data_IF_739919774749
#
_entry.id   IF_739919774749
#
_cell.length_a   1.000
_cell.length_b   1.000
_cell.length_c   1.000
_cell.angle_alpha   90.00
_cell.angle_beta   90.00
_cell.angle_gamma   90.00
#
_symmetry.space_group_name_H-M   'P 1'
#
loop_
_entity.id
_entity.type
_entity.pdbx_description
1 polymer ?
#
# COMPACT_ATOMS: atom_id res chain seq x y z
N UNK A 1 -13.16 -27.70 -9.11
CA UNK A 1 -14.00 -26.92 -10.24
C UNK A 1 -13.23 -25.13 -10.22
N UNK A 2 -13.53 -25.00 -11.46
CA UNK A 2 -13.17 -23.32 -11.93
C UNK A 2 -14.21 -22.27 -10.79
N UNK A 3 -13.00 -21.49 -9.87
CA UNK A 3 -13.59 -20.87 -9.31
C UNK A 3 -14.85 -19.78 -9.43
N UNK A 4 -15.18 -19.95 -10.55
CA UNK A 4 -16.39 -19.12 -11.39
C UNK A 4 -17.85 -19.75 -10.57
N UNK A 5 -17.53 -21.03 -10.94
CA UNK A 5 -18.44 -21.63 -10.29
C UNK A 5 -18.70 -21.90 -8.75
N UNK A 6 -17.68 -21.31 -8.27
CA UNK A 6 -17.92 -21.81 -6.49
C UNK A 6 -19.24 -21.62 -5.80
N UNK A 7 -20.34 -22.32 -5.98
CA UNK A 7 -21.37 -21.90 -5.29
C UNK A 7 -21.13 -20.80 -3.60
N UNK A 8 -20.23 -20.89 -3.34
CA UNK A 8 -19.96 -20.55 -1.60
C UNK A 8 -19.42 -19.48 -2.23
N UNK A 9 -19.14 -18.51 -3.23
CA UNK A 9 -19.16 -17.13 -3.36
C UNK A 9 -20.03 -16.34 -3.87
N UNK A 10 -21.15 -16.88 -4.33
CA UNK A 10 -22.54 -16.09 -4.09
C UNK A 10 -22.96 -16.39 -2.89
N UNK A 11 -23.47 -17.01 -1.70
CA UNK A 11 -23.82 -17.36 -0.97
C UNK A 11 -22.64 -15.93 -0.10
N UNK A 12 -21.61 -16.01 -0.24
CA UNK A 12 -20.63 -15.39 1.21
C UNK A 12 -21.40 -13.79 0.38
N UNK A 13 -21.26 -13.25 -1.04
CA UNK A 13 -21.66 -11.86 -1.06
C UNK A 13 -22.91 -11.76 -1.24
N UNK A 14 -23.68 -12.60 -0.30
CA UNK A 14 -24.98 -12.44 -0.83
C UNK A 14 -25.79 -12.37 -1.90
N UNK A 15 -25.57 -13.03 -2.97
CA UNK A 15 -25.96 -13.08 -4.29
C UNK A 15 -26.42 -14.42 -4.38
N UNK A 16 -27.78 -14.53 -5.08
CA UNK A 16 -28.41 -15.50 -5.52
C UNK A 16 -27.70 -16.50 -7.07
N UNK A 17 -27.37 -15.83 -7.44
CA UNK A 17 -26.22 -15.99 -8.40
C UNK A 17 -25.29 -15.43 -8.84
N UNK A 18 -24.01 -15.87 -9.09
CA UNK A 18 -22.77 -15.25 -9.64
C UNK A 18 -23.01 -14.25 -10.63
N UNK A 19 -22.15 -13.30 -10.79
CA UNK A 19 -22.47 -12.30 -11.94
C UNK A 19 -21.88 -13.05 -12.97
N UNK A 20 -22.30 -13.06 -14.39
CA UNK A 20 -22.21 -13.63 -15.82
C UNK A 20 -20.75 -13.49 -16.16
N UNK A 21 -19.61 -14.30 -16.39
CA UNK A 21 -18.65 -13.72 -16.94
C UNK A 21 -18.47 -13.15 -17.31
N UNK A 22 -19.28 -12.31 -19.01
CA UNK A 22 -19.36 -11.30 -19.77
C UNK A 22 -19.52 -10.09 -18.83
N UNK A 23 -20.39 -10.28 -17.63
CA UNK A 23 -20.34 -9.18 -16.53
C UNK A 23 -19.22 -8.60 -16.37
N UNK A 24 -18.10 -9.82 -15.25
CA UNK A 24 -17.14 -9.74 -15.09
C UNK A 24 -15.91 -9.21 -16.08
N UNK A 25 -15.95 -9.70 -17.13
CA UNK A 25 -14.99 -9.37 -17.63
C UNK A 25 -15.17 -8.24 -18.89
N UNK A 26 -16.06 -7.74 -18.83
CA UNK A 26 -16.41 -6.50 -19.64
C UNK A 26 -16.17 -5.34 -19.02
N UNK A 27 -16.07 -5.79 -17.53
CA UNK A 27 -16.53 -4.98 -16.52
C UNK A 27 -17.28 -3.76 -16.46
N UNK A 28 -19.19 -4.24 -16.64
CA UNK A 28 -19.89 -4.01 -17.05
C UNK A 28 -20.75 -3.12 -15.96
N UNK A 29 -19.80 -2.81 -14.46
CA UNK A 29 -20.48 -1.92 -13.92
C UNK A 29 -20.76 -0.44 -13.87
N UNK A 30 -21.35 -0.21 -13.35
CA UNK A 30 -21.69 1.37 -13.12
C UNK A 30 -20.91 2.36 -12.50
N UNK A 31 -19.94 1.61 -11.54
CA UNK A 31 -19.27 2.21 -10.61
C UNK A 31 -18.65 3.53 -11.05
N UNK A 32 -18.69 4.75 -10.39
CA UNK A 32 -17.95 5.82 -10.84
C UNK A 32 -16.88 5.84 -9.62
N UNK A 33 -16.28 7.17 -9.92
CA UNK A 33 -14.84 7.15 -9.26
C UNK A 33 -14.86 7.69 -7.68
N UNK A 34 -16.38 8.04 -7.71
CA UNK A 34 -16.58 8.99 -6.67
C UNK A 34 -17.52 7.91 -5.45
N UNK A 35 -17.91 6.49 -6.32
CA UNK A 35 -18.41 5.50 -5.44
C UNK A 35 -17.49 4.84 -4.97
N UNK A 36 -15.63 4.73 -5.82
CA UNK A 36 -14.87 4.05 -5.24
C UNK A 36 -14.16 4.59 -3.92
N UNK A 37 -14.04 6.05 -4.23
CA UNK A 37 -13.65 7.15 -3.16
C UNK A 37 -14.50 6.88 -1.82
N UNK A 38 -15.45 6.51 -1.63
CA UNK A 38 -16.77 5.96 -0.74
C UNK A 38 -16.37 5.16 -0.75
N UNK A 39 -16.59 3.84 -0.95
CA UNK A 39 -15.92 2.48 -0.77
C UNK A 39 -14.88 2.37 0.07
N UNK A 40 -13.80 3.17 -0.37
CA UNK A 40 -12.59 2.98 0.04
C UNK A 40 -12.55 3.68 1.58
N UNK A 41 -13.31 4.87 1.77
CA UNK A 41 -14.04 5.82 2.74
C UNK A 41 -14.53 4.80 3.85
N UNK A 42 -15.63 3.92 3.66
CA UNK A 42 -16.23 2.72 4.25
C UNK A 42 -15.30 2.02 4.59
N UNK A 43 -14.79 1.83 3.91
CA UNK A 43 -13.66 0.36 4.21
C UNK A 43 -12.75 1.00 5.97
N UNK A 44 -12.21 1.87 5.52
CA UNK A 44 -11.83 2.40 6.95
C UNK A 44 -12.29 3.05 7.81
N UNK A 45 -13.60 3.23 8.24
CA UNK A 45 -14.30 3.80 8.90
C UNK A 45 -15.05 2.30 9.75
N UNK A 46 -15.14 1.09 8.46
CA UNK A 46 -15.31 -0.15 9.21
C UNK A 46 -14.26 -1.13 9.85
N UNK A 47 -12.57 -0.57 9.58
CA UNK A 47 -11.33 -1.47 10.12
C UNK A 47 -11.29 -0.19 11.40
N UNK A 48 -11.63 0.89 11.66
CA UNK A 48 -10.84 2.28 12.53
C UNK A 48 -10.50 1.22 14.41
N UNK A 49 -11.65 0.10 14.73
CA UNK A 49 -11.67 0.05 16.15
C UNK A 49 -10.15 -1.51 15.90
N UNK A 50 -9.88 -1.84 14.52
CA UNK A 50 -8.52 -2.84 14.43
C UNK A 50 -7.64 -2.13 14.55
N UNK A 51 -7.21 -0.82 14.74
CA UNK A 51 -6.29 0.11 14.89
C UNK A 51 -5.19 -0.35 13.37
N UNK A 52 -5.78 -0.60 12.14
CA UNK A 52 -4.54 -1.29 11.19
C UNK A 52 -4.44 0.18 10.68
N UNK A 53 -4.95 1.08 10.33
CA UNK A 53 -4.65 2.37 10.23
C UNK A 53 -4.40 3.72 11.35
N UNK A 54 -3.17 3.50 11.88
CA UNK A 54 -2.89 4.40 13.03
C UNK A 54 -2.81 5.79 12.66
N UNK A 55 -2.36 6.09 11.32
CA UNK A 55 -2.08 7.52 10.10
C UNK A 55 -1.13 8.34 10.78
N UNK A 56 -0.03 7.78 11.74
CA UNK A 56 1.02 8.62 11.75
C UNK A 56 1.63 8.62 10.91
N UNK A 57 2.40 7.83 9.97
CA UNK A 57 3.17 7.82 8.89
C UNK A 57 3.10 7.13 7.92
N UNK A 58 2.98 7.62 6.46
CA UNK A 58 2.83 6.83 5.45
C UNK A 58 3.92 6.86 4.53
N UNK A 59 3.67 5.58 3.50
CA UNK A 59 4.63 5.69 2.21
C UNK A 59 3.66 5.63 1.25
N UNK A 60 4.08 6.84 0.35
CA UNK A 60 3.67 7.16 -0.70
C UNK A 60 4.59 6.34 -2.10
N UNK A 61 3.69 5.87 -3.16
CA UNK A 61 4.49 5.39 -4.48
C UNK A 61 3.80 5.16 -5.72
N UNK A 62 4.08 5.58 -6.86
CA UNK A 62 3.42 5.46 -8.36
C UNK A 62 3.81 3.75 -8.80
N UNK A 63 2.72 2.68 -9.25
CA UNK A 63 3.26 1.77 -9.78
C UNK A 63 2.47 1.87 -11.22
N UNK A 64 2.93 1.58 -11.86
CA UNK A 64 2.95 1.08 -13.48
C UNK A 64 2.34 -0.13 -13.96
N UNK A 65 0.78 -0.11 -13.72
CA UNK A 65 0.45 -1.69 -14.75
C UNK A 65 0.86 -1.98 -15.82
N UNK A 66 0.91 -2.58 -16.18
CA UNK A 66 1.45 -2.86 -17.67
C UNK A 66 0.14 -3.10 -18.39
N UNK A 67 0.21 -2.65 -19.86
CA UNK A 67 -0.86 -2.72 -20.42
C UNK A 67 -0.35 -3.40 -21.86
N UNK A 68 -1.14 -4.70 -22.13
CA UNK A 68 -0.54 -5.30 -23.55
C UNK A 68 -1.29 -5.08 -24.62
N UNK A 69 -2.60 -4.71 -24.83
CA UNK A 69 -3.35 -3.89 -25.67
C UNK A 69 -2.95 -3.06 -26.41
N UNK A 70 -3.98 -2.75 -27.66
CA UNK A 70 -2.92 -1.65 -28.20
C UNK A 70 -4.28 -0.34 -28.15
N UNK A 71 -5.03 -0.39 -27.48
CA UNK A 71 -6.51 0.72 -27.18
C UNK A 71 -5.56 2.30 -27.22
N UNK A 72 -5.88 3.32 -27.63
CA UNK A 72 -5.69 4.53 -28.24
C UNK A 72 -5.38 5.41 -26.85
N UNK A 73 -6.33 5.43 -25.94
CA UNK A 73 -6.53 6.24 -24.34
C UNK A 73 -5.43 6.00 -23.68
N UNK A 74 -4.90 4.55 -24.04
CA UNK A 74 -4.08 4.46 -22.80
C UNK A 74 -2.86 4.91 -22.96
N UNK A 75 -1.75 5.74 -21.92
CA UNK A 75 -0.93 6.10 -21.76
C UNK A 75 -0.23 5.49 -21.36
N UNK A 76 1.28 6.12 -21.89
CA UNK A 76 2.71 5.21 -21.65
C UNK A 76 3.53 5.96 -20.49
N UNK A 77 3.54 4.74 -19.72
CA UNK A 77 4.36 5.36 -18.37
C UNK A 77 5.87 4.41 -18.71
N UNK A 78 6.38 4.66 -17.47
CA UNK A 78 7.90 3.79 -17.48
C UNK A 78 7.28 2.67 -16.30
N UNK A 79 7.81 1.61 -16.83
CA UNK A 79 7.76 0.00 -15.99
C UNK A 79 8.51 -0.25 -15.51
N UNK A 80 8.93 -0.23 -14.48
CA UNK A 80 10.43 -0.64 -13.73
C UNK A 80 10.82 -2.02 -13.83
N UNK A 81 9.58 -2.83 -13.58
CA UNK A 81 9.97 -4.19 -13.94
C UNK A 81 10.44 -4.34 -15.57
N UNK A 82 10.33 -3.85 -16.24
CA UNK A 82 10.92 -3.73 -17.36
C UNK A 82 11.47 -2.93 -18.29
N UNK A 83 12.05 -2.03 -17.67
CA UNK A 83 13.03 -0.83 -17.58
C UNK A 83 13.02 -0.19 -18.90
N UNK A 84 11.61 -0.23 -19.48
CA UNK A 84 11.02 0.82 -20.36
C UNK A 84 9.76 1.57 -20.62
N UNK A 85 9.50 2.35 -20.92
CA UNK A 85 8.32 3.16 -20.97
C UNK A 85 7.40 1.84 -22.30
N UNK A 86 6.32 2.00 -21.75
CA UNK A 86 4.97 1.13 -22.59
C UNK A 86 3.78 1.47 -22.37
N UNK A 87 3.05 0.37 -23.38
CA UNK A 87 1.48 1.64 -22.66
C UNK A 87 0.89 0.84 -21.10
N UNK A 88 0.78 1.59 -19.99
CA UNK A 88 -0.08 1.25 -19.03
C UNK A 88 -0.66 1.92 -17.89
N UNK A 89 -1.11 1.82 -17.11
CA UNK A 89 -2.09 2.52 -15.92
C UNK A 89 -1.36 2.90 -14.88
N UNK A 90 -1.14 4.36 -14.64
CA UNK A 90 -0.45 4.77 -13.27
C UNK A 90 -1.20 4.78 -12.35
N UNK A 91 -0.61 4.21 -11.44
CA UNK A 91 -1.77 3.55 -9.67
C UNK A 91 -1.14 4.92 -8.87
N UNK A 92 -1.58 5.62 -7.92
CA UNK A 92 -0.93 6.07 -6.80
C UNK A 92 -1.66 4.35 -5.34
N UNK A 93 -0.82 4.57 -4.54
CA UNK A 93 -1.05 4.18 -3.30
C UNK A 93 -0.31 4.57 -2.35
N UNK A 94 -0.96 4.54 -1.21
CA UNK A 94 -0.54 4.71 0.40
C UNK A 94 -0.11 3.45 0.67
N UNK A 95 0.24 3.70 1.97
CA UNK A 95 1.01 2.32 2.73
C UNK A 95 0.52 3.12 4.16
N UNK A 96 0.37 2.96 5.27
CA UNK A 96 0.02 3.18 6.36
C UNK A 96 1.51 2.27 6.84
N UNK A 97 2.54 2.91 7.61
CA UNK A 97 3.43 2.39 7.93
C UNK A 97 3.34 1.27 9.13
N UNK A 98 2.75 1.00 10.04
CA UNK A 98 2.71 0.53 11.60
C UNK A 98 1.60 -0.67 11.33
N UNK A 99 0.70 -0.17 10.74
CA UNK A 99 -0.28 -1.62 10.40
C UNK A 99 -0.10 -1.90 9.00
N UNK A 100 1.14 -2.15 7.98
CA UNK A 100 1.58 -2.40 6.94
C UNK A 100 1.11 -2.91 5.68
N UNK A 101 -0.27 -1.60 5.84
CA UNK A 101 -1.17 -2.17 4.93
C UNK A 101 -1.71 -0.82 4.08
N UNK A 102 -2.10 -1.18 2.50
CA UNK A 102 -2.64 -0.51 1.63
C UNK A 102 -3.57 0.47 2.56
N UNK A 103 -3.53 2.16 1.94
CA UNK A 103 -4.54 2.77 3.02
C UNK A 103 -5.23 3.19 2.09
N UNK A 104 -4.85 3.86 0.58
CA UNK A 104 -5.40 4.32 -0.49
C UNK A 104 -4.68 4.11 -1.47
N UNK A 105 -5.66 4.10 -2.89
CA UNK A 105 -5.31 3.85 -3.98
C UNK A 105 -5.98 4.70 -4.78
N UNK A 106 -5.21 4.91 -6.31
CA UNK A 106 -5.99 5.89 -7.36
C UNK A 106 -5.48 5.32 -8.67
N UNK A 107 -6.12 5.00 -9.56
CA UNK A 107 -5.55 4.44 -10.74
C UNK A 107 -6.36 5.55 -12.05
N UNK A 108 -7.35 6.62 -11.65
CA UNK A 108 -8.24 6.79 -12.78
C UNK A 108 -6.96 8.42 -12.97
N UNK A 109 -5.62 8.17 -13.19
CA UNK A 109 -4.53 9.21 -13.45
C UNK A 109 -4.40 9.38 -14.67
N UNK A 110 -4.53 11.00 -15.00
CA UNK A 110 -4.15 10.88 -16.55
C UNK A 110 -2.28 11.82 -16.19
N UNK A 111 -1.69 11.93 -17.70
CA UNK A 111 -0.25 12.75 -17.66
C UNK A 111 -0.86 13.81 -17.69
N UNK A 112 0.37 14.70 -16.42
CA UNK A 112 -0.01 15.85 -16.27
C UNK A 112 -0.45 15.86 -14.59
N UNK A 113 -1.13 14.78 -13.94
CA UNK A 113 -2.19 14.87 -12.88
C UNK A 113 -0.99 14.11 -11.77
N UNK A 114 0.24 13.59 -11.95
CA UNK A 114 0.68 12.97 -11.52
C UNK A 114 1.18 13.64 -9.87
N UNK A 115 1.94 14.73 -10.04
CA UNK A 115 2.78 15.54 -9.32
C UNK A 115 1.57 15.97 -8.08
N UNK A 116 -0.01 16.22 -8.51
CA UNK A 116 -1.34 16.82 -7.42
C UNK A 116 -1.65 15.09 -6.73
N UNK A 117 -1.64 14.42 -7.39
CA UNK A 117 -2.47 13.19 -6.50
C UNK A 117 -1.91 13.22 -5.28
N UNK A 118 -0.85 13.56 -4.90
CA UNK A 118 -0.32 13.43 -3.39
C UNK A 118 -1.41 14.60 -2.43
N UNK A 119 -2.23 15.23 -3.18
CA UNK A 119 -3.13 16.39 -2.49
C UNK A 119 -4.83 15.96 -2.43
N UNK A 120 -4.77 14.67 -3.03
CA UNK A 120 -5.95 14.12 -3.45
C UNK A 120 -6.18 12.86 -2.04
N UNK A 121 -4.54 12.41 -1.99
CA UNK A 121 -5.00 11.20 -0.83
C UNK A 121 -4.59 12.31 0.24
N UNK A 122 -4.12 13.45 0.60
CA UNK A 122 -4.29 14.34 1.54
C UNK A 122 -5.43 14.85 2.20
N UNK A 123 -6.84 14.91 0.69
CA UNK A 123 -7.86 15.25 0.81
C UNK A 123 -8.88 14.34 1.89
N UNK A 124 -8.36 13.32 0.95
CA UNK A 124 -9.07 12.10 1.46
C UNK A 124 -8.78 11.38 2.52
N UNK A 125 -7.62 12.05 3.22
CA UNK A 125 -7.89 11.48 4.38
C UNK A 125 -8.15 12.05 5.53
N UNK A 126 -7.88 13.73 5.24
CA UNK A 126 -8.88 14.85 5.84
C UNK A 126 -10.21 14.34 5.94
N UNK A 127 -11.08 13.99 5.33
CA UNK A 127 -12.06 13.62 5.08
C UNK A 127 -12.93 12.83 5.78
N UNK A 128 -11.93 11.45 5.72
CA UNK A 128 -12.04 10.06 6.02
C UNK A 128 -11.53 10.74 8.05
N UNK A 129 -10.80 11.03 8.51
CA UNK A 129 -9.91 10.86 9.98
C UNK A 129 -10.12 12.79 10.43
N UNK A 130 -10.76 13.28 9.29
CA UNK A 130 -11.26 14.79 10.09
C UNK A 130 -9.87 15.82 10.43
N UNK A 131 -8.82 15.01 10.85
CA UNK A 131 -7.00 15.83 10.42
C UNK A 131 -6.33 15.61 9.12
N UNK A 132 -5.73 16.32 9.39
CA UNK A 132 -4.67 16.23 8.18
C UNK A 132 -3.27 14.91 7.99
N UNK A 133 -2.74 14.31 7.01
CA UNK A 133 -1.81 13.04 7.51
C UNK A 133 -0.38 13.76 8.10
N UNK A 134 0.18 13.04 9.34
CA UNK A 134 0.87 14.24 9.80
C UNK A 134 2.54 13.40 9.03
N UNK A 135 2.54 13.13 8.44
CA UNK A 135 4.00 12.87 7.92
C UNK A 135 4.01 11.61 6.06
N UNK A 136 4.57 12.07 5.40
CA UNK A 136 4.67 11.31 4.44
C UNK A 136 6.43 11.04 3.88
N UNK A 137 6.08 9.87 3.29
CA UNK A 137 7.65 9.49 3.01
C UNK A 137 7.49 8.89 1.07
N UNK A 138 8.04 9.25 0.32
CA UNK A 138 8.17 9.07 -0.99
C UNK A 138 9.30 9.34 -1.67
N UNK A 139 9.56 8.79 -3.28
CA UNK A 139 10.60 9.25 -3.85
C UNK A 139 10.70 10.57 -4.47
N UNK A 140 11.60 10.76 -4.98
CA UNK A 140 11.63 12.44 -5.98
C UNK A 140 10.99 12.34 -7.20
N UNK A 141 9.94 11.83 -7.26
CA UNK A 141 10.06 11.86 -8.81
C UNK A 141 8.09 12.12 -8.52
N UNK A 142 7.55 11.16 -7.15
CA UNK A 142 6.06 12.19 -6.53
C UNK A 142 5.32 12.71 -6.79
N UNK A 143 6.25 13.74 -6.67
CA UNK A 143 5.86 15.04 -6.42
C UNK A 143 6.71 16.45 -6.78
N UNK A 144 6.56 17.74 -7.26
CA UNK A 144 7.00 18.59 -7.52
C UNK A 144 7.84 19.51 -6.11
N UNK A 145 9.04 19.55 -6.45
CA UNK A 145 9.70 21.05 -5.29
C UNK A 145 8.57 22.24 -5.08
N UNK A 146 8.07 22.63 -5.94
CA UNK A 146 6.97 23.72 -5.14
C UNK A 146 6.03 22.73 -4.23
N UNK A 147 5.46 21.49 -4.63
CA UNK A 147 4.34 21.02 -4.26
C UNK A 147 5.11 20.68 -2.84
N UNK A 148 6.49 20.34 -2.13
CA UNK A 148 7.12 20.08 -1.37
C UNK A 148 7.03 21.41 -0.36
N UNK A 149 7.13 22.94 -1.12
CA UNK A 149 6.49 24.09 -0.37
C UNK A 149 4.97 24.22 0.48
N UNK A 150 3.93 23.39 -0.69
CA UNK A 150 2.85 23.16 -0.77
C UNK A 150 2.38 22.61 0.77
N UNK A 151 2.85 21.76 1.10
CA UNK A 151 2.84 20.29 2.35
C UNK A 151 3.73 21.02 3.25
N UNK A 152 4.78 21.62 3.44
CA UNK A 152 5.08 22.40 4.44
C UNK A 152 4.45 24.19 5.00
N UNK A 153 3.57 24.40 3.84
CA UNK A 153 2.66 25.45 4.23
C UNK A 153 1.48 24.73 5.15
N UNK A 154 1.53 23.31 4.87
CA UNK A 154 -0.15 22.87 5.44
C UNK A 154 0.45 22.15 7.07
N UNK A 155 1.79 22.32 7.08
CA UNK A 155 2.16 21.62 8.20
C UNK A 155 2.58 20.39 8.46
N UNK A 156 2.50 19.28 7.03
CA UNK A 156 2.65 18.28 7.07
C UNK A 156 4.16 18.21 6.94
N UNK A 157 4.78 17.15 7.91
CA UNK A 157 6.08 16.60 7.27
C UNK A 157 6.58 15.94 6.64
N UNK A 158 7.53 15.48 5.61
CA UNK A 158 7.84 15.05 4.71
C UNK A 158 9.17 14.50 4.47
N UNK A 159 9.84 13.33 3.50
CA UNK A 159 10.77 13.14 3.75
C UNK A 159 10.75 12.35 2.38
N UNK A 160 11.48 13.07 1.32
CA UNK A 160 11.82 12.55 -0.67
C UNK A 160 13.23 12.60 -0.13
N UNK A 161 13.80 11.88 -1.74
CA UNK A 161 14.92 11.85 -2.62
C UNK A 161 14.96 13.33 -2.76
N UNK A 162 16.13 13.75 -3.77
CA UNK A 162 16.19 14.62 -4.35
C UNK A 162 17.23 14.25 -5.40
N UNK A 163 17.18 14.85 -6.55
CA UNK A 163 17.70 14.31 -8.04
C UNK A 163 18.82 14.73 -8.02
N UNK A 164 20.15 13.60 -8.25
CA UNK A 164 21.88 13.59 -8.06
C UNK A 164 21.94 14.53 -9.94
N UNK A 165 21.34 16.21 -9.43
CA UNK A 165 22.17 16.79 -10.51
C UNK A 165 23.83 16.95 -10.24
N UNK A 166 24.06 17.19 -11.62
CA UNK A 166 25.61 17.21 -11.68
C UNK A 166 26.22 18.88 -10.61
N UNK A 167 25.76 19.35 -10.43
CA UNK A 167 25.82 20.44 -9.60
C UNK A 167 25.86 20.17 -7.96
N UNK A 168 25.03 19.08 -7.78
CA UNK A 168 24.45 18.43 -6.12
C UNK A 168 25.91 17.71 -6.21
N UNK A 169 26.56 16.60 -7.44
CA UNK A 169 27.14 15.74 -6.98
C UNK A 169 28.98 16.65 -6.77
N UNK A 170 28.69 17.66 -7.57
CA UNK A 170 30.28 18.40 -7.29
C UNK A 170 29.85 19.09 -6.21
N UNK A 171 29.16 19.15 -5.44
CA UNK A 171 28.97 20.02 -4.54
C UNK A 171 29.62 18.92 -2.98
N UNK A 172 28.61 17.50 -3.29
CA UNK A 172 29.15 16.08 -2.14
C UNK A 172 30.64 15.98 -2.47
N UNK A 173 31.24 15.85 -3.69
CA UNK A 173 32.84 15.41 -4.13
C UNK A 173 33.55 16.80 -3.47
N UNK A 174 32.76 18.12 -3.55
CA UNK A 174 33.70 19.12 -3.16
C UNK A 174 34.17 19.49 -1.17
N UNK A 175 32.99 18.60 -0.60
CA UNK A 175 33.09 18.46 0.71
C UNK A 175 34.14 17.86 1.17
N UNK A 176 35.21 18.28 2.61
CA UNK A 176 35.80 17.92 3.14
C UNK A 176 35.20 16.17 4.05
N UNK A 177 36.26 15.59 4.03
CA UNK A 177 35.72 14.19 4.82
C UNK A 177 35.37 14.74 6.17
N UNK A 178 35.75 15.57 7.14
CA UNK A 178 35.54 15.72 7.85
C UNK A 178 34.15 16.83 8.45
N UNK A 179 33.86 17.11 7.16
CA UNK A 179 32.45 17.79 7.42
C UNK A 179 31.41 16.51 7.50
N UNK A 180 31.70 15.25 7.20
CA UNK A 180 30.92 14.24 7.09
C UNK A 180 30.83 13.87 8.72
N UNK A 181 29.78 13.25 9.05
CA UNK A 181 29.62 12.52 10.67
C UNK A 181 29.17 11.88 10.73
N UNK A 182 29.46 10.68 11.24
CA UNK A 182 29.36 9.51 11.33
C UNK A 182 27.92 9.00 12.27
N UNK A 183 26.79 8.03 12.01
CA UNK A 183 25.41 8.26 12.30
C UNK A 183 25.57 6.93 12.89
N UNK A 184 25.28 6.24 13.58
CA UNK A 184 24.79 5.10 13.82
C UNK A 184 23.54 4.79 13.72
N UNK A 185 23.40 4.12 13.09
CA UNK A 185 21.15 3.40 12.95
C UNK A 185 21.48 2.18 13.70
N UNK A 186 20.06 2.26 14.21
CA UNK A 186 19.62 1.32 15.24
C UNK A 186 18.59 0.36 14.54
N UNK A 187 19.37 -0.51 13.88
CA UNK A 187 18.92 -1.68 12.70
C UNK A 187 19.95 -2.85 12.91
N UNK A 188 19.87 -3.94 13.93
CA UNK A 188 20.55 -4.52 14.30
C UNK A 188 20.94 -5.40 12.78
N UNK A 189 20.12 -5.73 12.27
CA UNK A 189 20.71 -6.60 10.84
C UNK A 189 21.12 -6.29 9.43
N UNK A 190 21.35 -4.67 9.63
CA UNK A 190 21.41 -4.12 8.80
C UNK A 190 23.32 -4.09 8.50
N UNK A 191 23.74 -4.38 7.01
CA UNK A 191 25.33 -4.41 6.71
C UNK A 191 25.77 -3.03 6.89
N UNK A 192 24.91 -2.33 6.82
CA UNK A 192 25.50 -0.57 6.63
C UNK A 192 24.76 -0.01 7.70
N UNK A 193 25.53 0.08 8.50
CA UNK A 193 24.93 0.61 10.39
C UNK A 193 25.99 2.16 10.67
N UNK A 194 26.85 2.71 9.69
CA UNK A 194 27.54 4.14 10.28
C UNK A 194 27.55 4.63 9.01
N UNK A 195 26.30 4.60 8.67
CA UNK A 195 26.70 6.05 7.36
C UNK A 195 27.01 7.02 7.88
N UNK A 196 27.71 7.99 6.55
CA UNK A 196 28.36 9.00 6.75
C UNK A 196 27.69 10.03 6.76
N UNK A 197 26.86 11.25 7.20
CA UNK A 197 26.20 12.22 7.40
C UNK A 197 27.05 13.50 6.87
N UNK A 198 26.54 14.88 5.92
CA UNK A 198 26.39 15.89 5.92
C UNK A 198 25.03 16.60 5.81
N UNK A 199 24.59 18.09 6.48
CA UNK A 199 23.57 18.35 6.86
C UNK A 199 23.34 19.89 6.09
N UNK A 200 23.21 20.38 5.73
CA UNK A 200 22.51 21.66 5.62
C UNK A 200 21.20 22.21 5.08
N UNK A 201 20.97 23.49 5.36
CA UNK A 201 19.74 24.01 4.67
C UNK A 201 20.07 24.68 3.49
N UNK A 202 18.64 24.40 2.41
CA UNK A 202 18.29 24.46 1.15
C UNK A 202 17.07 25.47 1.17
N UNK A 203 17.29 26.68 0.26
CA UNK A 203 16.13 27.62 0.02
C UNK A 203 15.36 26.82 -1.95
N UNK A 204 14.50 26.41 -1.69
CA UNK A 204 13.66 25.52 -2.24
C UNK A 204 12.32 26.27 -2.16
N UNK A 205 11.48 27.22 -3.78
CA UNK A 205 10.22 27.38 -3.77
C UNK A 205 10.18 28.46 -2.21
N UNK A 206 11.14 29.11 -2.29
CA UNK A 206 10.61 30.28 -1.19
C UNK A 206 11.18 29.61 0.47
N UNK A 207 11.08 28.55 0.57
CA UNK A 207 11.30 28.00 1.42
C UNK A 207 12.81 27.39 2.01
N UNK A 208 12.69 27.10 3.36
CA UNK A 208 14.18 26.43 3.80
C UNK A 208 13.97 24.88 3.98
N UNK A 209 14.48 24.14 3.63
CA UNK A 209 14.52 22.96 4.10
C UNK A 209 15.55 22.47 4.21
N UNK A 210 15.70 21.12 4.79
CA UNK A 210 17.03 20.58 5.30
C UNK A 210 17.26 19.39 4.18
N UNK A 211 18.87 19.59 3.82
CA UNK A 211 19.14 18.34 2.87
C UNK A 211 20.46 17.47 3.70
N UNK A 212 20.25 16.11 3.25
CA UNK A 212 21.16 15.54 4.17
C UNK A 212 21.72 15.07 2.75
N UNK A 213 23.42 15.11 3.18
CA UNK A 213 23.99 14.15 1.68
C UNK A 213 24.44 12.91 2.49
N UNK A 214 23.92 11.51 1.88
CA UNK A 214 24.19 10.56 2.68
C UNK A 214 25.40 9.48 2.47
N UNK A 215 26.58 9.09 2.81
CA UNK A 215 27.41 8.23 2.14
C UNK A 215 27.17 6.90 3.17
N UNK A 216 28.14 5.81 2.53
CA UNK A 216 28.15 4.44 3.34
C UNK A 216 26.87 3.56 3.41
N UNK A 217 25.98 4.07 2.74
CA UNK A 217 24.55 3.53 2.70
C UNK A 217 24.54 1.74 2.33
N UNK A 218 25.80 1.35 1.22
CA UNK A 218 25.75 0.47 0.11
C UNK A 218 25.49 0.75 -1.30
N UNK A 219 25.32 1.85 -1.64
CA UNK A 219 25.53 2.55 -2.92
C UNK A 219 26.93 3.15 -3.05
N UNK A 220 27.18 3.25 -4.51
CA UNK A 220 28.41 4.10 -5.11
C UNK A 220 28.45 5.37 -4.60
N UNK A 221 27.09 5.76 -5.26
CA UNK A 221 26.94 7.41 -4.78
C UNK A 221 26.18 7.78 -4.14
N UNK A 222 26.28 8.38 -3.11
CA UNK A 222 25.79 9.73 -2.41
C UNK A 222 24.11 9.73 -2.39
N UNK A 223 23.50 9.49 -1.24
CA UNK A 223 22.38 9.32 -1.22
C UNK A 223 21.66 11.04 -0.71
N UNK A 224 21.03 11.93 -1.29
CA UNK A 224 20.32 13.30 -1.40
C UNK A 224 18.79 13.11 -0.52
N UNK A 225 19.16 13.53 0.46
CA UNK A 225 17.67 13.77 1.24
C UNK A 225 16.92 14.66 0.97
N UNK A 226 15.95 15.18 1.17
CA UNK A 226 15.01 16.48 1.46
C UNK A 226 14.19 16.60 2.06
N UNK A 227 13.79 16.89 3.36
CA UNK A 227 13.24 16.89 4.49
C UNK A 227 12.98 18.46 4.91
N UNK A 228 11.40 18.40 5.45
CA UNK A 228 11.39 19.33 6.58
C UNK A 228 11.02 19.03 8.10
N UNK A 229 11.39 17.60 8.06
CA UNK A 229 11.52 16.82 9.67
C UNK A 229 12.52 17.11 10.54
N UNK A 230 12.40 17.77 11.85
CA UNK A 230 13.80 17.99 12.38
C UNK A 230 13.83 17.12 13.55
N UNK A 231 13.77 15.35 13.28
CA UNK A 231 14.42 14.86 14.22
C UNK A 231 15.72 14.17 14.33
N UNK A 232 16.44 13.69 14.61
CA UNK A 232 17.76 13.33 14.62
C UNK A 232 18.02 12.60 13.02
N UNK A 233 19.60 12.66 12.76
CA UNK A 233 19.63 12.55 11.53
C UNK A 233 19.54 10.86 11.32
N UNK A 234 19.37 10.19 12.64
CA UNK A 234 20.03 8.75 12.52
C UNK A 234 18.43 8.62 12.38
N UNK A 235 17.27 9.15 12.60
CA UNK A 235 15.50 9.15 12.38
C UNK A 235 15.17 9.06 11.58
N UNK A 236 15.55 10.23 10.73
CA UNK A 236 15.34 10.48 9.27
C UNK A 236 15.76 9.41 8.64
N UNK A 237 16.63 9.28 8.60
CA UNK A 237 17.20 7.62 7.81
C UNK A 237 16.86 6.39 8.07
N UNK A 238 16.35 6.48 8.67
CA UNK A 238 16.00 4.95 9.90
C UNK A 238 14.57 5.23 9.25
N UNK A 239 13.95 6.24 9.28
CA UNK A 239 12.38 6.16 9.33
C UNK A 239 12.56 5.87 7.09
N UNK A 240 12.96 6.85 6.36
CA UNK A 240 13.63 7.25 5.29
C UNK A 240 13.48 5.46 4.75
N UNK A 241 14.49 4.61 5.41
CA UNK A 241 14.91 3.56 5.23
C UNK A 241 13.58 2.51 4.98
N UNK A 242 12.63 2.81 5.81
CA UNK A 242 11.38 1.99 5.90
C UNK A 242 10.50 2.61 4.66
N UNK A 243 10.90 2.95 3.76
CA UNK A 243 10.35 2.89 2.34
C UNK A 243 10.13 1.88 1.79
N UNK A 244 11.37 1.31 2.03
CA UNK A 244 11.13 -0.26 1.44
C UNK A 244 10.10 -1.03 1.34
N UNK A 245 9.09 -0.62 2.90
CA UNK A 245 8.04 -1.63 2.93
C UNK A 245 7.37 -1.50 1.65
N UNK A 246 6.52 -0.26 1.29
CA UNK A 246 5.95 -0.42 0.50
C UNK A 246 6.31 -0.91 -1.05
N UNK A 247 7.02 -1.35 -1.48
CA UNK A 247 8.41 -1.82 -2.47
C UNK A 247 7.91 -3.58 -2.27
N UNK A 248 8.39 -3.79 -0.68
CA UNK A 248 7.91 -5.23 -0.75
C UNK A 248 6.29 -5.34 -0.81
N UNK A 249 5.14 -4.37 -0.14
CA UNK A 249 4.09 -4.74 -0.31
C UNK A 249 3.51 -5.24 -1.79
N UNK A 250 3.72 -4.09 -2.99
CA UNK A 250 3.99 -4.13 -4.38
C UNK A 250 4.40 -5.26 -4.86
N UNK A 251 5.26 -6.19 -4.37
CA UNK A 251 6.13 -7.16 -4.95
C UNK A 251 4.83 -8.42 -4.07
N UNK A 252 4.12 -8.35 -3.23
CA UNK A 252 3.31 -8.92 -2.44
C UNK A 252 2.00 -9.01 -3.28
N UNK A 253 1.49 -7.64 -3.72
CA UNK A 253 0.82 -7.07 -3.90
C UNK A 253 0.68 -7.78 -5.59
N UNK A 254 1.83 -7.61 -6.44
CA UNK A 254 2.17 -8.33 -7.86
C UNK A 254 2.11 -10.03 -7.79
N UNK A 255 2.62 -10.56 -7.30
CA UNK A 255 2.47 -11.82 -6.88
C UNK A 255 1.50 -13.19 -6.04
N UNK A 256 0.94 -11.99 -5.13
CA UNK A 256 -0.32 -12.71 -4.93
C UNK A 256 -2.05 -12.34 -5.38
N UNK A 257 -2.17 -11.00 -5.57
CA UNK A 257 -3.15 -9.69 -5.65
C UNK A 257 -3.11 -9.66 -7.38
N UNK A 258 -2.12 -10.47 -7.93
CA UNK A 258 -1.97 -10.23 -9.17
C UNK A 258 -2.16 -9.04 -9.59
N UNK A 259 -2.06 -7.96 -9.16
CA UNK A 259 -1.94 -6.26 -9.21
C UNK A 259 -1.68 -5.95 -11.04
N UNK A 260 -0.83 -6.81 -11.21
CA UNK A 260 -0.02 -6.76 -12.68
C UNK A 260 -0.82 -7.29 -14.15
N UNK A 261 -2.32 -8.00 -13.40
CA UNK A 261 -3.29 -8.56 -14.35
C UNK A 261 -4.29 -7.11 -14.37
N UNK A 262 -4.07 -6.44 -15.41
CA UNK A 262 -4.59 -5.42 -16.04
C UNK A 262 -6.33 -5.93 -16.68
N UNK A 263 -7.41 -5.25 -15.81
CA UNK A 263 -8.61 -6.41 -15.82
C UNK A 263 -9.21 -5.14 -17.81
N UNK A 264 -9.07 -3.90 -17.47
CA UNK A 264 -9.56 -2.86 -17.75
C UNK A 264 -8.38 -1.81 -19.20
N UNK A 265 -8.67 -1.65 -19.99
CA UNK A 265 -7.89 0.14 -20.95
C UNK A 265 -9.16 1.51 -19.93
N UNK A 266 -9.67 0.98 -19.65
CA UNK A 266 -10.14 1.97 -18.99
C UNK A 266 -9.83 2.28 -17.56
N UNK A 267 -9.26 3.19 -16.86
CA UNK A 267 -8.72 4.04 -16.00
C UNK A 267 -8.98 3.48 -14.59
N UNK A 268 -10.56 3.80 -14.82
CA UNK A 268 -12.08 3.85 -13.29
C UNK A 268 -11.79 2.29 -13.34
N UNK A 269 -12.02 1.76 -14.34
CA UNK A 269 -12.24 0.06 -13.93
C UNK A 269 -10.95 -0.57 -13.04
N UNK A 270 -10.02 0.01 -13.74
CA UNK A 270 -8.85 -0.26 -12.85
C UNK A 270 -8.60 0.05 -11.42
N UNK A 271 -8.72 0.82 -11.07
CA UNK A 271 -9.31 1.98 -10.11
C UNK A 271 -10.27 1.56 -8.90
N UNK A 272 -11.18 0.39 -9.20
CA UNK A 272 -11.98 0.15 -8.87
C UNK A 272 -11.40 -1.39 -8.19
N UNK A 273 -10.23 -2.34 -8.98
CA UNK A 273 -9.51 -2.66 -8.95
C UNK A 273 -8.22 -2.96 -7.65
N UNK A 274 -7.56 -1.80 -7.68
CA UNK A 274 -6.86 -1.09 -6.79
C UNK A 274 -7.87 -0.95 -5.49
N UNK A 275 -8.50 -0.17 -5.68
CA UNK A 275 -9.43 -0.16 -4.25
C UNK A 275 -9.76 -1.55 -3.55
N UNK A 276 -9.99 -2.92 -4.07
CA UNK A 276 -10.13 -4.20 -3.82
C UNK A 276 -9.26 -4.93 -3.15
N UNK A 277 -8.06 -4.29 -4.14
CA UNK A 277 -6.71 -4.74 -3.58
C UNK A 277 -6.51 -4.32 -2.15
N UNK A 278 -6.71 -2.49 -1.98
CA UNK A 278 -6.29 -2.39 -1.04
C UNK A 278 -7.11 -3.03 0.64
N UNK A 279 -8.87 -3.33 0.15
CA UNK A 279 -9.07 -4.01 1.29
C UNK A 279 -8.94 -5.44 1.39
N UNK A 280 -8.37 -6.11 0.23
CA UNK A 280 -7.82 -7.41 0.26
C UNK A 280 -6.96 -7.45 1.35
N UNK A 281 -5.80 -6.92 0.40
CA UNK A 281 -4.74 -6.52 1.89
C UNK A 281 -5.08 -6.16 3.08
N UNK A 282 -5.79 -5.08 3.27
CA UNK A 282 -6.31 -5.24 4.58
C UNK A 282 -6.57 -6.13 5.41
N UNK A 283 -7.85 -6.94 4.86
CA UNK A 283 -8.31 -7.98 5.55
C UNK A 283 -6.86 -8.93 5.53
N UNK A 284 -6.33 -9.70 4.90
CA UNK A 284 -4.91 -10.28 5.25
C UNK A 284 -4.19 -9.54 6.31
N UNK A 285 -4.00 -8.31 5.96
CA UNK A 285 -2.97 -7.81 7.40
C UNK A 285 -3.62 -7.88 8.54
N UNK A 286 -5.31 -8.14 8.74
CA UNK A 286 -5.93 -8.29 10.23
C UNK A 286 -6.02 -9.13 10.69
N UNK A 287 -6.06 -10.48 9.44
CA UNK A 287 -6.12 -12.19 9.83
C UNK A 287 -4.68 -12.05 10.40
N UNK A 288 -3.53 -12.05 9.76
CA UNK A 288 -2.14 -12.37 10.37
C UNK A 288 -2.29 -11.59 11.66
N UNK A 289 -2.45 -10.64 12.38
CA UNK A 289 -2.42 -10.15 13.36
C UNK A 289 -3.18 -10.57 14.81
N UNK A 290 -4.34 -11.72 14.31
CA UNK A 290 -4.56 -12.71 15.08
C UNK A 290 -4.30 -13.96 14.94
N UNK A 291 -2.91 -14.21 14.51
CA UNK A 291 -2.52 -15.33 13.77
C UNK A 291 -1.22 -15.33 14.70
N UNK A 292 -1.00 -16.49 15.98
CA UNK A 292 0.54 -16.30 16.07
C UNK A 292 1.42 -16.94 15.48
N UNK A 293 2.56 -15.49 15.34
CA UNK A 293 3.93 -16.04 13.90
C UNK A 293 3.68 -15.49 12.82
N UNK A 294 2.11 -14.76 12.43
CA UNK A 294 2.16 -14.22 11.16
C UNK A 294 1.60 -13.13 10.96
N UNK A 295 2.38 -12.21 12.14
CA UNK A 295 2.21 -10.74 12.07
C UNK A 295 3.13 -10.16 11.47
N UNK A 296 4.29 -10.56 10.56
CA UNK A 296 5.15 -10.00 9.33
C UNK A 296 4.72 -10.57 8.13
N UNK A 297 3.82 -12.19 7.72
CA UNK A 297 3.75 -13.15 6.99
C UNK A 297 3.31 -12.03 5.56
N UNK A 298 3.43 -12.54 4.73
CA UNK A 298 3.05 -12.15 3.30
C UNK A 298 1.50 -13.03 2.76
N UNK A 299 0.58 -12.40 2.29
CA UNK A 299 -0.48 -12.39 1.76
C UNK A 299 -0.64 -13.99 0.88
N UNK A 300 0.51 -14.20 0.09
CA UNK A 300 0.94 -16.09 -0.19
C UNK A 300 0.98 -16.91 0.92
N UNK A 301 1.83 -16.48 1.94
CA UNK A 301 2.01 -17.60 3.09
C UNK A 301 0.82 -17.91 3.63
N UNK A 302 0.07 -16.75 4.69
CA UNK A 302 -0.98 -17.04 5.34
C UNK A 302 -2.12 -17.54 4.47
N UNK A 303 -2.01 -17.13 3.22
CA UNK A 303 -3.19 -18.35 2.07
C UNK A 303 -2.95 -19.38 1.99
N UNK A 304 -1.69 -20.15 1.77
CA UNK A 304 -1.33 -21.03 1.74
C UNK A 304 -1.79 -22.00 2.96
N UNK A 305 -1.11 -21.43 4.07
CA UNK A 305 -1.01 -22.05 5.84
C UNK A 305 -2.36 -22.48 6.16
N UNK A 306 -3.21 -20.84 6.32
CA UNK A 306 -4.28 -20.50 7.30
C UNK A 306 -5.90 -21.02 6.41
N UNK A 307 -5.42 -20.34 4.95
CA UNK A 307 -6.57 -20.48 3.98
C UNK A 307 -7.51 -21.54 3.25
N UNK A 308 -5.93 -22.10 2.52
CA UNK A 308 -6.36 -22.61 1.37
C UNK A 308 -6.46 -24.44 2.39
N UNK A 309 -7.74 -24.96 2.39
CA UNK A 309 -7.37 -25.95 4.11
C UNK A 309 -9.20 -26.24 3.01
N UNK A 310 -9.25 -27.33 3.16
CA UNK A 310 -10.86 -28.21 2.99
C UNK A 310 -11.40 -28.16 4.36
N UNK A 311 -12.52 -28.24 3.81
CA UNK A 311 -13.59 -27.90 5.30
C UNK A 311 -14.77 -28.34 4.51
N UNK A 312 -15.31 -28.97 5.62
CA UNK A 312 -17.41 -29.39 5.51
C UNK A 312 -18.10 -27.88 5.58
N UNK A 313 -18.67 -27.72 4.52
CA UNK A 313 -19.75 -27.14 4.62
C UNK A 313 -21.25 -27.13 4.69
N UNK A 314 -21.73 -27.22 6.02
CA UNK A 314 -23.17 -27.66 6.01
C UNK A 314 -24.30 -26.10 5.77
N UNK A 315 -25.49 -25.58 5.16
CA UNK A 315 -25.80 -24.69 5.31
C UNK A 315 -27.31 -24.94 5.62
N UNK A 316 -27.71 -24.75 7.06
CA UNK A 316 -29.22 -24.51 7.72
C UNK A 316 -30.14 -23.60 7.78
N UNK A 317 -31.48 -23.69 8.29
CA UNK A 317 -32.06 -22.83 7.67
C UNK A 317 -31.80 -21.46 8.91
N UNK A 318 -30.68 -21.65 10.02
CA UNK A 318 -30.57 -20.50 10.99
C UNK A 318 -29.19 -20.71 11.25
N UNK A 319 -28.17 -21.29 10.93
CA UNK A 319 -26.46 -21.53 10.83
C UNK A 319 -26.40 -22.16 9.58
N UNK A 320 -25.05 -21.57 9.01
CA UNK A 320 -24.02 -22.13 8.33
C UNK A 320 -23.02 -22.28 8.93
N UNK A 321 -23.03 -23.62 9.25
CA UNK A 321 -21.48 -24.60 9.71
C UNK A 321 -20.30 -24.47 9.03
N UNK A 322 -19.35 -24.09 9.04
CA UNK A 322 -17.92 -24.31 7.99
C UNK A 322 -16.77 -25.43 9.35
N UNK A 323 -16.55 -26.60 8.82
CA UNK A 323 -16.14 -27.48 9.86
C UNK A 323 -14.50 -27.82 8.87
N UNK A 324 -13.77 -27.09 9.66
CA UNK A 324 -12.02 -27.31 9.24
C UNK A 324 -11.72 -28.67 9.20
N UNK A 325 -10.77 -29.29 8.46
CA UNK A 325 -10.20 -30.92 8.22
C UNK A 325 -9.36 -30.33 9.15
N UNK A 326 -8.98 -31.82 9.96
CA UNK A 326 -7.57 -31.41 10.77
C UNK A 326 -6.26 -31.52 9.48
N UNK A 327 -5.43 -30.64 9.91
CA UNK A 327 -4.38 -30.11 9.19
C UNK A 327 -3.08 -29.50 10.02
N UNK A 328 -1.90 -29.48 9.85
CA UNK A 328 -1.07 -29.05 10.59
C UNK A 328 -1.02 -27.68 11.61
N UNK A 329 -1.42 -26.87 10.35
CA UNK A 329 -1.90 -24.68 11.35
C UNK A 329 -3.14 -24.90 11.60
N UNK A 330 -4.06 -25.84 11.78
CA UNK A 330 -5.17 -25.32 12.28
C UNK A 330 -5.20 -25.12 13.43
N UNK A 331 -4.18 -25.67 14.45
CA UNK A 331 -4.35 -25.10 16.10
C UNK A 331 -4.24 -23.81 16.19
N UNK A 332 -3.18 -23.21 15.15
CA UNK A 332 -3.44 -21.57 14.77
C UNK A 332 -4.50 -20.84 14.66
N UNK A 333 -5.35 -21.70 14.06
CA UNK A 333 -6.61 -21.13 14.04
C UNK A 333 -8.02 -21.11 15.16
N UNK A 334 -7.56 -22.25 16.12
CA UNK A 334 -8.43 -22.48 17.24
C UNK A 334 -7.91 -21.59 18.19
N UNK A 335 -6.36 -21.68 18.30
CA UNK A 335 -5.96 -20.52 19.75
C UNK A 335 -6.19 -18.79 19.48
N UNK A 336 -6.50 -18.78 18.01
CA UNK A 336 -6.88 -17.00 17.53
C UNK A 336 -8.03 -16.67 17.81
N UNK A 337 -8.92 -17.93 18.90
CA UNK A 337 -10.48 -17.09 19.29
C UNK A 337 -11.72 -16.99 18.11
N UNK A 338 -10.58 -17.49 16.84
CA UNK A 338 -11.91 -17.07 15.57
C UNK A 338 -13.30 -17.79 15.47
N UNK A 339 -12.66 -18.85 16.17
CA UNK A 339 -14.23 -20.24 16.45
C UNK A 339 -15.07 -19.96 17.38
N UNK A 340 -14.72 -19.33 18.32
CA UNK A 340 -15.33 -19.10 19.82
C UNK A 340 -16.72 -18.66 19.52
N UNK A 341 -16.81 -17.63 18.52
CA UNK A 341 -18.47 -16.99 18.71
C UNK A 341 -19.23 -17.39 17.28
N UNK A 342 -20.09 -17.55 16.78
CA UNK A 342 -20.92 -17.22 15.33
C UNK A 342 -20.27 -15.73 15.05
N UNK A 343 -20.19 -15.66 13.61
CA UNK A 343 -20.07 -14.40 12.90
C UNK A 343 -21.64 -14.07 12.28
N UNK A 344 -22.26 -12.84 12.43
CA UNK A 344 -23.62 -12.40 11.84
C UNK A 344 -23.25 -12.18 10.59
N UNK A 345 -23.84 -12.79 9.29
CA UNK A 345 -23.63 -12.35 8.35
C UNK A 345 -24.75 -11.37 7.59
N UNK A 346 -24.80 -10.03 7.81
CA UNK A 346 -25.84 -8.78 7.36
C UNK A 346 -26.53 -9.66 6.74
N UNK A 347 -26.50 -9.61 5.50
CA UNK A 347 -27.25 -10.13 4.35
C UNK A 347 -28.12 -11.75 4.50
N UNK A 348 -27.53 -12.50 5.26
CA UNK A 348 -28.14 -14.03 5.46
C UNK A 348 -29.44 -13.75 6.58
N UNK A 349 -30.06 -13.01 6.64
CA UNK A 349 -31.39 -13.17 6.68
C UNK A 349 -31.57 -13.13 8.53
N UNK A 350 -30.40 -13.00 9.55
CA UNK A 350 -30.27 -13.50 10.83
C UNK A 350 -29.68 -14.64 11.04
N UNK A 351 -29.73 -15.09 10.23
CA UNK A 351 -28.43 -17.02 10.08
C UNK A 351 -27.04 -16.42 10.45
N UNK A 352 -26.42 -17.56 10.82
CA UNK A 352 -24.84 -16.75 11.71
C UNK A 352 -24.21 -17.88 10.56
N UNK A 353 -22.23 -17.44 10.71
CA UNK A 353 -21.61 -18.46 10.21
C UNK A 353 -20.77 -19.18 11.41
N UNK A 354 -20.83 -20.18 11.77
CA UNK A 354 -20.38 -21.16 12.77
C UNK A 354 -19.22 -21.89 12.21
N UNK A 355 -17.92 -21.29 12.50
CA UNK A 355 -16.80 -21.96 12.17
C UNK A 355 -16.41 -22.85 13.48
N UNK A 356 -16.05 -24.34 12.64
CA UNK A 356 -15.70 -25.48 13.70
C UNK A 356 -14.20 -25.98 13.46
N UNK A 357 -13.49 -26.63 14.45
CA UNK A 357 -12.38 -27.16 14.20
C UNK A 357 -12.47 -28.64 14.03
#
# INVERSE_FOLDING_TARGET
>A
MPHVADEGLSLLAGLNVIPKRSFLSEYASRVGHQQIVDLQAAHHKQIDSSGLFKGESFNLDFHSIPYYGEHPLVQCHFVAMRSRRQKSVLTFLAQDIDGRAFCYSNADLRKGDESEEIFKFIAFWKRVHGALPSHLVFDSKLTTLANLARLDKMGITFMTLRARSPALKKEVALLPASAFREVELDVPTRKYRFPKVYEQSVRIAERNFRQMFITDLGHEESTILLTNDSKSAKNVITRYAKRMLIENALSDAVRFFHMNALSSSVGIKVDFDMALLVIASGLYRQLAHKMRGYADAQAGHIFRDLINMPATVTVGTSEVTVRFHRRAHLPIIIDSGMLDSPVKVPWWNGATLRMLA
#
